data_IF_085870516691
#
_entry.id   IF_085870516691
#
_cell.length_a   1.000
_cell.length_b   1.000
_cell.length_c   1.000
_cell.angle_alpha   90.00
_cell.angle_beta   90.00
_cell.angle_gamma   90.00
#
_symmetry.space_group_name_H-M   'P 1'
#
loop_
_entity.id
_entity.type
_entity.pdbx_description
1 polymer ?
#
# COMPACT_ATOMS: atom_id res chain seq x y z
N UNK A 1 -6.76 -11.77 -14.46
CA UNK A 1 -7.48 -11.89 -13.31
C UNK A 1 -7.12 -10.72 -12.52
N UNK A 2 -7.69 -9.63 -12.11
CA UNK A 2 -6.88 -8.96 -10.77
C UNK A 2 -7.40 -9.55 -9.41
N UNK A 3 -7.02 -9.53 -8.53
CA UNK A 3 -6.27 -9.92 -7.28
C UNK A 3 -6.50 -9.10 -6.09
N UNK A 4 -6.75 -9.25 -4.59
CA UNK A 4 -6.69 -8.04 -3.92
C UNK A 4 -6.54 -8.80 -2.32
N UNK A 5 -5.43 -8.46 -1.82
CA UNK A 5 -4.81 -8.98 -0.69
C UNK A 5 -4.31 -8.38 0.23
N UNK A 6 -5.15 -8.48 1.48
CA UNK A 6 -4.47 -7.98 3.05
C UNK A 6 -2.94 -8.68 3.05
N UNK A 7 -1.93 -7.76 3.48
CA UNK A 7 -1.06 -7.80 3.95
C UNK A 7 -0.46 -8.95 4.83
N UNK A 8 0.43 -9.43 5.24
CA UNK A 8 1.01 -10.18 6.20
C UNK A 8 1.87 -9.52 6.88
N UNK A 9 3.12 -9.95 7.76
CA UNK A 9 4.08 -9.47 8.85
C UNK A 9 5.53 -9.48 7.81
N UNK A 10 5.14 -10.76 6.79
CA UNK A 10 6.61 -10.82 6.25
C UNK A 10 6.16 -10.26 4.83
N UNK A 11 5.07 -9.69 4.73
CA UNK A 11 4.71 -8.86 3.17
C UNK A 11 5.44 -7.55 3.01
N UNK A 12 5.98 -6.96 3.87
CA UNK A 12 7.16 -5.51 4.45
C UNK A 12 7.83 -5.10 2.80
N UNK A 13 8.52 -6.12 2.27
CA UNK A 13 9.33 -6.26 1.05
C UNK A 13 8.18 -6.34 -0.02
N UNK A 14 6.89 -6.71 0.01
CA UNK A 14 6.35 -6.33 -0.98
C UNK A 14 5.34 -4.70 -0.77
N UNK A 15 5.21 -4.53 0.40
CA UNK A 15 4.09 -3.18 0.01
C UNK A 15 5.40 -1.93 -0.31
N UNK A 16 6.57 -2.53 0.07
CA UNK A 16 7.79 -1.35 -0.40
C UNK A 16 7.94 -1.32 -2.08
N UNK A 17 8.24 -2.73 -2.19
CA UNK A 17 7.94 -2.51 -4.07
C UNK A 17 6.62 -2.20 -4.62
N UNK A 18 5.57 -2.46 -3.82
CA UNK A 18 4.32 -1.90 -4.79
C UNK A 18 4.14 -0.72 -4.97
N UNK A 19 4.66 0.01 -4.06
CA UNK A 19 4.80 1.60 -3.38
C UNK A 19 5.39 2.26 -4.49
N UNK A 20 7.19 1.68 -4.64
CA UNK A 20 8.14 2.28 -5.86
C UNK A 20 6.91 2.17 -7.09
N UNK A 21 6.47 0.88 -7.10
CA UNK A 21 6.11 0.64 -8.71
C UNK A 21 4.51 1.28 -8.92
N UNK A 22 3.72 1.99 -7.79
CA UNK A 22 2.44 2.31 -8.06
C UNK A 22 2.79 3.96 -8.20
N UNK A 23 3.50 4.14 -7.73
CA UNK A 23 3.74 5.80 -7.74
C UNK A 23 4.56 6.01 -8.66
N UNK A 24 5.59 5.31 -9.85
CA UNK A 24 5.73 5.45 -10.83
C UNK A 24 5.54 6.81 -11.92
N UNK A 25 6.17 7.82 -11.89
CA UNK A 25 5.39 9.27 -12.42
C UNK A 25 4.57 9.72 -11.93
N UNK A 26 4.42 9.81 -10.78
CA UNK A 26 3.56 10.32 -10.18
C UNK A 26 4.62 11.87 -9.40
N UNK A 27 4.27 12.52 -9.11
CA UNK A 27 4.58 14.15 -8.81
C UNK A 27 4.46 14.18 -7.74
N UNK A 28 3.01 13.18 -6.70
CA UNK A 28 2.78 12.65 -5.38
C UNK A 28 3.01 11.92 -4.98
N UNK A 29 5.00 11.59 -4.79
CA UNK A 29 5.21 10.62 -3.45
C UNK A 29 5.65 11.01 -2.41
N UNK A 30 4.75 11.36 -1.42
CA UNK A 30 4.97 11.80 0.06
C UNK A 30 6.30 11.73 0.69
N UNK A 31 6.68 10.50 0.46
CA UNK A 31 8.03 9.79 1.15
C UNK A 31 8.55 9.03 0.07
N UNK A 32 10.12 8.68 0.42
CA UNK A 32 10.81 7.57 0.07
C UNK A 32 10.36 6.50 0.99
N UNK A 33 9.94 5.28 0.70
CA UNK A 33 9.41 4.20 1.25
C UNK A 33 10.63 2.94 1.44
N UNK A 34 11.09 2.51 2.34
CA UNK A 34 11.68 1.53 2.45
C UNK A 34 11.35 0.75 3.85
N UNK A 35 11.92 -0.61 3.83
CA UNK A 35 11.70 -1.56 4.47
C UNK A 35 11.82 -0.80 6.35
N UNK A 36 12.85 -0.52 6.57
CA UNK A 36 13.11 0.70 8.03
C UNK A 36 12.03 1.36 8.46
N UNK A 37 11.60 2.62 6.89
CA UNK A 37 10.36 3.30 7.10
C UNK A 37 9.61 2.39 7.30
N UNK A 38 8.86 1.60 7.10
CA UNK A 38 7.70 0.56 7.58
C UNK A 38 7.46 0.32 8.84
N UNK A 39 8.80 -0.27 9.25
CA UNK A 39 9.05 -0.05 10.46
C UNK A 39 9.33 0.60 11.70
N UNK A 40 9.28 1.87 11.21
CA UNK A 40 9.29 2.71 12.26
C UNK A 40 7.76 3.61 11.89
N UNK A 41 6.77 3.34 11.33
CA UNK A 41 5.79 3.32 11.13
C UNK A 41 5.12 2.77 11.64
N UNK A 42 5.63 1.17 11.52
CA UNK A 42 4.87 0.24 12.72
C UNK A 42 5.02 0.79 14.19
N UNK A 43 6.32 1.36 14.68
CA UNK A 43 6.31 1.67 16.06
C UNK A 43 5.69 2.80 16.38
N UNK A 44 5.55 4.06 15.46
CA UNK A 44 5.26 5.55 16.29
C UNK A 44 3.80 5.49 15.67
N UNK A 45 3.44 4.60 14.26
CA UNK A 45 1.50 5.27 13.91
C UNK A 45 1.16 4.08 14.29
N UNK A 46 1.75 2.64 14.91
CA UNK A 46 0.53 1.82 15.26
C UNK A 46 -0.03 1.08 14.04
N UNK A 47 0.93 1.04 13.12
CA UNK A 47 0.83 0.09 11.46
C UNK A 47 1.26 -1.04 11.50
N UNK A 48 -0.07 -1.55 10.96
CA UNK A 48 -0.31 -3.07 11.50
C UNK A 48 -0.02 -3.66 9.71
N UNK A 49 0.67 -4.46 9.58
CA UNK A 49 0.94 -4.89 7.58
C UNK A 49 -0.13 -5.58 7.60
N UNK A 50 -1.46 -5.60 8.03
CA UNK A 50 -2.75 -6.52 7.93
C UNK A 50 -3.81 -4.97 7.65
N UNK A 51 -3.28 -3.96 8.19
CA UNK A 51 -4.10 -2.75 7.60
C UNK A 51 -3.91 -2.77 5.83
N UNK A 52 -2.79 -2.91 5.78
CA UNK A 52 -2.39 -2.80 4.31
C UNK A 52 -2.96 -3.47 3.18
N UNK A 53 -3.10 -3.56 1.81
CA UNK A 53 -3.35 -4.24 0.32
C UNK A 53 -2.82 -4.23 -0.02
N UNK A 54 -2.58 -5.34 -1.15
CA UNK A 54 -2.28 -4.83 -2.53
C UNK A 54 -2.63 -5.60 -3.48
N UNK A 55 -2.70 -4.61 -4.70
CA UNK A 55 -3.87 -5.68 -5.52
C UNK A 55 -3.33 -5.87 -6.79
N UNK A 56 -3.25 -6.52 -7.23
CA UNK A 56 -2.49 -8.12 -8.21
C UNK A 56 -2.96 -8.09 -9.53
N UNK A 57 -1.95 -7.86 -10.49
CA UNK A 57 -2.08 -8.84 -12.20
C UNK A 57 -1.31 -9.77 -12.32
N UNK A 58 -1.63 -10.88 -12.12
CA UNK A 58 -0.93 -11.94 -12.34
C UNK A 58 -0.04 -11.83 -10.91
N UNK A 59 1.73 -12.14 -10.96
CA UNK A 59 1.86 -11.88 -10.14
C UNK A 59 2.78 -10.75 -10.22
N UNK A 60 2.89 -9.40 -10.54
CA UNK A 60 3.07 -8.22 -10.92
C UNK A 60 1.68 -7.49 -10.24
N UNK A 61 2.52 -6.49 -8.69
CA UNK A 61 1.42 -5.29 -8.20
C UNK A 61 1.23 -4.68 -8.82
N UNK A 62 0.02 -4.06 -8.94
CA UNK A 62 -0.72 -3.26 -9.70
C UNK A 62 -1.26 -1.72 -9.19
N UNK A 63 -1.72 -1.91 -7.24
CA UNK A 63 -2.27 -1.41 -6.56
C UNK A 63 -1.49 -1.25 -5.36
N UNK A 64 -1.47 0.04 -4.52
CA UNK A 64 -1.26 -0.47 -3.07
C UNK A 64 -2.01 0.08 -2.16
N UNK A 65 -2.31 0.10 -1.00
CA UNK A 65 -2.94 0.55 0.73
C UNK A 65 -2.16 0.72 1.48
N UNK A 66 -1.81 1.58 2.11
CA UNK A 66 -0.98 1.84 3.20
C UNK A 66 -1.75 2.63 4.14
N UNK A 67 -2.42 1.86 5.31
CA UNK A 67 -3.11 2.29 6.37
C UNK A 67 -2.97 1.83 7.54
N UNK A 68 -2.92 2.61 8.62
CA UNK A 68 -3.02 1.89 9.82
C UNK A 68 -4.35 2.51 10.90
N UNK A 69 -4.09 1.59 11.82
CA UNK A 69 -6.06 1.70 12.86
C UNK A 69 -5.47 2.53 13.97
N UNK A 70 -6.38 2.87 14.03
CA UNK A 70 -6.51 4.42 14.93
C UNK A 70 -7.45 4.13 15.84
N UNK A 71 -7.18 4.26 17.47
CA UNK A 71 -8.25 3.55 18.32
C UNK A 71 -9.19 4.72 18.81
N UNK A 72 -10.47 4.58 18.72
CA UNK A 72 -11.16 3.26 19.45
C UNK A 72 -11.43 2.76 18.28
N UNK A 73 -12.11 3.35 16.77
CA UNK A 73 -12.49 3.13 15.35
C UNK A 73 -12.50 3.36 14.28
N UNK A 74 -11.25 4.00 14.06
CA UNK A 74 -10.85 4.45 12.63
C UNK A 74 -9.68 4.15 11.98
N UNK A 75 -9.69 4.16 11.14
CA UNK A 75 -8.49 3.88 9.90
C UNK A 75 -7.83 5.05 9.23
N UNK A 76 -6.49 5.18 9.62
CA UNK A 76 -5.82 6.34 8.68
C UNK A 76 -5.53 5.86 7.34
N UNK A 77 -5.69 6.02 6.53
CA UNK A 77 -5.28 6.04 5.16
C UNK A 77 -4.04 6.92 4.73
N UNK A 78 -2.76 6.45 4.62
CA UNK A 78 -1.67 7.08 4.86
C UNK A 78 -1.35 7.38 3.39
N UNK A 79 -1.36 6.03 2.42
CA UNK A 79 -1.53 6.24 0.87
C UNK A 79 -2.07 5.11 0.53
N UNK A 80 -3.05 5.84 -1.00
CA UNK A 80 -3.30 4.74 -2.24
C UNK A 80 -2.66 4.94 -3.40
N UNK A 81 -1.79 4.45 -4.63
CA UNK A 81 -1.12 4.59 -4.96
C UNK A 81 -2.04 2.81 -6.55
N UNK A 82 -2.08 3.35 -7.72
CA UNK A 82 -2.70 2.53 -8.89
C UNK A 82 -1.21 2.98 -9.76
N UNK A 83 -0.90 1.60 -10.46
CA UNK A 83 0.20 1.99 -11.29
C UNK A 83 -0.87 2.30 -12.62
N UNK A 84 0.16 3.27 -13.30
CA UNK A 84 -0.19 4.27 -14.28
C UNK A 84 -1.22 3.82 -15.24
N UNK A 85 -0.65 2.11 -15.81
CA UNK A 85 -1.37 1.44 -16.98
C UNK A 85 -2.45 0.93 -16.16
N UNK A 86 -3.10 1.14 -15.32
CA UNK A 86 -3.99 0.03 -14.45
C UNK A 86 -5.05 1.18 -13.59
N UNK A 87 -4.95 2.72 -14.00
CA UNK A 87 -5.90 3.99 -13.46
C UNK A 87 -6.92 3.84 -14.13
N UNK A 88 -8.37 4.44 -13.84
CA UNK A 88 -9.34 4.66 -13.89
C UNK A 88 -10.48 3.08 -14.34
N UNK A 89 -9.65 2.17 -13.63
CA UNK A 89 -10.43 0.67 -13.56
C UNK A 89 -10.96 0.80 -12.25
N UNK A 90 -11.05 1.41 -11.35
CA UNK A 90 -11.32 1.26 -9.91
C UNK A 90 -10.80 0.68 -9.04
N UNK A 91 -9.44 0.43 -9.10
CA UNK A 91 -8.90 -0.30 -7.96
C UNK A 91 -8.52 0.18 -7.01
N UNK A 92 -8.44 1.69 -6.96
CA UNK A 92 -8.54 2.59 -5.79
C UNK A 92 -9.15 2.73 -4.96
N UNK A 93 -10.88 2.81 -5.54
CA UNK A 93 -12.11 2.86 -5.13
C UNK A 93 -12.17 1.52 -4.25
N UNK A 94 -11.81 0.32 -4.50
CA UNK A 94 -12.50 -1.09 -4.70
C UNK A 94 -11.23 -1.25 -2.98
N UNK A 95 -9.93 -1.32 -2.96
CA UNK A 95 -8.95 -1.00 -2.12
C UNK A 95 -9.87 0.29 -1.04
#
# INVERSE_FOLDING_TARGET
MTAYRFCRSDDVPLIVDAYERCNVGSGARPWRLTVDHMKRLGREMNLWTSSCMVAFEGPEPIGVLIAAKREPISSLVLHVAVHPDHRRRGHARHM
#
